data_IF_317517649809
#
_entry.id   IF_317517649809
#
_cell.length_a   1.000
_cell.length_b   1.000
_cell.length_c   1.000
_cell.angle_alpha   90.00
_cell.angle_beta   90.00
_cell.angle_gamma   90.00
#
_symmetry.space_group_name_H-M   'P 1'
#
loop_
_entity.id
_entity.type
_entity.pdbx_description
1 polymer ?
#
# COMPACT_ATOMS: atom_id res chain seq x y z
N UNK A 1 -5.73 32.24 4.78
CA UNK A 1 -6.07 30.97 4.45
C UNK A 1 -5.26 30.31 4.57
N UNK A 2 -4.59 29.35 5.26
CA UNK A 2 -3.60 28.38 5.24
C UNK A 2 -4.11 27.25 4.06
N UNK A 3 -3.60 27.48 3.20
CA UNK A 3 -3.29 25.61 2.25
C UNK A 3 -3.17 24.56 3.24
N UNK A 4 -4.32 23.62 3.02
CA UNK A 4 -3.77 22.63 4.17
C UNK A 4 -3.57 21.11 2.87
N UNK A 5 -1.80 20.74 2.91
CA UNK A 5 -1.43 19.74 2.91
C UNK A 5 -2.61 18.60 3.24
N UNK A 6 -2.46 17.79 2.55
CA UNK A 6 -3.05 16.25 3.02
C UNK A 6 -1.91 15.50 2.25
N UNK A 7 -1.50 14.39 3.54
CA UNK A 7 -0.11 13.30 3.19
C UNK A 7 -0.92 12.43 3.53
N UNK A 8 -1.21 11.12 2.65
CA UNK A 8 -1.80 10.08 2.27
C UNK A 8 -0.84 8.67 3.45
N UNK A 9 -1.01 8.37 4.26
CA UNK A 9 -0.13 7.24 4.35
C UNK A 9 -0.68 5.72 3.36
N UNK A 10 0.51 5.04 3.26
CA UNK A 10 1.55 4.40 2.16
C UNK A 10 1.36 4.97 0.74
N UNK A 11 1.80 6.22 0.81
CA UNK A 11 2.58 7.09 -0.55
C UNK A 11 3.52 6.61 -0.52
N UNK A 12 4.63 5.86 -1.61
CA UNK A 12 5.87 5.80 -1.46
C UNK A 12 6.51 6.46 -2.06
N UNK A 13 6.14 7.53 -2.65
CA UNK A 13 6.59 8.79 -3.21
C UNK A 13 6.55 10.04 -2.37
N UNK A 14 7.52 10.90 -2.28
CA UNK A 14 6.99 11.67 -1.87
C UNK A 14 6.42 13.30 -1.76
N UNK A 15 5.57 12.88 -2.52
CA UNK A 15 4.92 14.16 -3.15
C UNK A 15 3.71 14.51 -2.18
N UNK A 16 4.20 15.98 -1.86
CA UNK A 16 3.15 16.85 -1.21
C UNK A 16 1.97 16.79 -2.32
N UNK A 17 0.86 16.32 -2.11
CA UNK A 17 0.06 16.48 -2.40
C UNK A 17 -1.44 18.03 -2.25
N UNK A 18 -0.87 19.16 -2.54
CA UNK A 18 -1.86 20.16 -2.53
C UNK A 18 -3.03 19.91 -2.97
N UNK A 19 -4.15 19.80 -2.60
CA UNK A 19 -5.19 19.61 -2.81
C UNK A 19 -6.01 21.10 -2.93
N UNK A 20 -5.72 21.69 -3.94
CA UNK A 20 -6.86 22.89 -4.12
C UNK A 20 -8.00 22.37 -4.62
N UNK A 21 -9.03 23.27 -3.91
CA UNK A 21 -10.13 22.62 -3.99
C UNK A 21 -10.97 22.78 -5.15
N UNK A 22 -10.28 22.77 -6.29
CA UNK A 22 -11.18 23.20 -8.06
C UNK A 22 -10.57 22.25 -8.68
N UNK A 23 -9.61 21.04 -8.35
CA UNK A 23 -8.62 20.45 -9.02
C UNK A 23 -9.40 18.76 -8.90
N UNK A 24 -10.20 18.24 -10.22
CA UNK A 24 -10.34 17.01 -9.98
C UNK A 24 -9.23 16.00 -10.09
N UNK A 25 -8.46 16.47 -10.39
CA UNK A 25 -7.14 15.71 -10.20
C UNK A 25 -5.67 15.42 -9.36
N UNK A 26 -6.66 15.52 -8.42
CA UNK A 26 -4.99 15.06 -7.22
C UNK A 26 -5.23 13.63 -6.77
N UNK A 27 -4.09 13.26 -6.89
CA UNK A 27 -3.35 12.07 -6.66
C UNK A 27 -3.94 10.94 -5.39
N UNK A 28 -4.81 10.42 -5.36
CA UNK A 28 -5.11 9.47 -4.29
C UNK A 28 -4.93 8.22 -4.18
N UNK A 29 -4.20 7.62 -3.42
CA UNK A 29 -3.54 6.00 -3.75
C UNK A 29 -4.42 5.54 -3.07
N UNK A 30 -4.99 4.44 -3.07
CA UNK A 30 -5.85 3.44 -2.90
C UNK A 30 -4.88 2.64 -1.58
N UNK A 31 -5.43 2.11 -0.64
CA UNK A 31 -4.28 1.73 0.79
C UNK A 31 -4.52 0.22 0.73
N UNK A 32 -4.07 -0.30 -0.27
CA UNK A 32 -3.85 -1.81 -0.57
C UNK A 32 -3.99 -2.49 0.62
N UNK A 33 -2.62 -2.67 1.36
CA UNK A 33 -2.70 -3.24 2.71
C UNK A 33 -3.64 -3.35 3.93
N UNK A 34 -4.55 -1.97 3.65
CA UNK A 34 -5.41 -1.75 5.07
C UNK A 34 -6.69 -2.64 4.33
N UNK A 35 -6.75 -2.88 3.15
CA UNK A 35 -7.72 -4.03 2.28
C UNK A 35 -7.38 -5.18 2.39
N UNK A 36 -6.21 -5.10 2.16
CA UNK A 36 -6.12 -6.86 2.48
C UNK A 36 -6.25 -7.39 3.52
N UNK A 37 -5.61 -6.31 4.92
CA UNK A 37 -6.33 -6.54 6.45
C UNK A 37 -7.62 -6.82 6.26
N UNK A 38 -8.24 -6.03 5.91
CA UNK A 38 -9.74 -5.87 6.25
C UNK A 38 -10.79 -7.31 5.53
N UNK A 39 -9.94 -7.09 4.60
CA UNK A 39 -10.85 -8.68 3.39
C UNK A 39 -10.44 -9.69 4.38
N UNK A 40 -8.93 -10.42 5.15
CA UNK A 40 -8.41 -10.96 6.21
C UNK A 40 -10.05 -11.09 7.72
N UNK A 41 -9.87 -10.12 7.74
CA UNK A 41 -10.72 -9.91 9.01
C UNK A 41 -11.90 -10.70 8.80
N UNK A 42 -12.51 -9.80 7.96
CA UNK A 42 -13.92 -10.59 7.20
C UNK A 42 -13.99 -11.85 7.29
N UNK A 43 -12.64 -12.40 6.36
CA UNK A 43 -12.88 -14.05 6.33
C UNK A 43 -13.03 -14.72 7.29
N UNK A 44 -12.55 -13.85 8.85
CA UNK A 44 -12.58 -14.86 10.15
C UNK A 44 -13.75 -13.98 10.72
N UNK A 45 -14.74 -13.57 10.20
CA UNK A 45 -16.12 -12.97 10.64
C UNK A 45 -15.83 -11.61 11.52
N UNK A 46 -15.20 -11.48 11.66
CA UNK A 46 -15.16 -9.56 12.33
C UNK A 46 -15.89 -9.01 11.62
N UNK A 47 -16.68 -7.78 12.52
CA UNK A 47 -17.15 -6.79 11.65
C UNK A 47 -16.28 -5.96 11.35
N UNK A 48 -15.60 -5.81 10.08
CA UNK A 48 -14.67 -4.36 9.47
C UNK A 48 -15.42 -3.06 8.99
N UNK A 49 -15.09 -2.00 9.44
CA UNK A 49 -15.29 -0.69 9.00
C UNK A 49 -14.06 0.05 8.20
N UNK A 50 -14.21 0.61 7.65
CA UNK A 50 -13.30 1.58 6.73
C UNK A 50 -13.84 2.67 7.09
N UNK A 51 -12.77 3.78 7.05
CA UNK A 51 -13.06 5.18 6.94
C UNK A 51 -11.55 6.26 6.49
N UNK A 52 -11.67 6.43 5.25
CA UNK A 52 -10.40 6.92 4.53
C UNK A 52 -11.08 8.40 4.47
N UNK A 53 -10.62 9.15 5.34
CA UNK A 53 -11.28 10.63 5.55
C UNK A 53 -9.75 12.00 4.72
N UNK A 54 -8.71 11.15 3.67
CA UNK A 54 -8.36 11.91 2.78
C UNK A 54 -9.09 11.78 2.00
N UNK A 55 -9.53 10.29 1.64
CA UNK A 55 -10.30 10.34 -0.06
C UNK A 55 -11.47 11.24 0.21
N UNK A 56 -12.09 11.06 1.68
CA UNK A 56 -13.40 11.46 1.61
C UNK A 56 -13.50 12.86 1.82
N UNK A 57 -12.02 13.87 1.53
CA UNK A 57 -11.96 15.47 2.11
C UNK A 57 -12.71 15.58 3.50
N UNK A 58 -12.50 14.65 4.62
CA UNK A 58 -13.17 14.75 5.60
C UNK A 58 -12.27 15.59 6.79
N UNK A 59 -13.14 16.38 7.73
CA UNK A 59 -12.85 17.47 8.57
C UNK A 59 -12.35 16.56 9.51
N UNK A 60 -11.37 16.53 10.22
CA UNK A 60 -10.56 15.87 11.89
C UNK A 60 -11.84 15.64 12.38
N UNK A 61 -12.59 16.50 12.89
CA UNK A 61 -13.74 16.98 13.56
C UNK A 61 -15.05 15.63 13.38
N UNK A 62 -15.10 15.56 11.75
CA UNK A 62 -16.12 14.35 11.33
C UNK A 62 -15.39 13.18 11.38
N UNK A 63 -13.94 13.08 11.05
CA UNK A 63 -13.50 11.55 11.26
C UNK A 63 -13.03 10.96 12.81
N UNK A 64 -13.27 11.98 13.58
CA UNK A 64 -13.44 11.66 15.38
C UNK A 64 -14.66 11.10 15.48
N UNK A 65 -15.79 11.72 15.09
CA UNK A 65 -17.12 11.83 15.25
C UNK A 65 -17.68 10.24 14.64
N UNK A 66 -17.55 10.24 13.21
CA UNK A 66 -17.62 8.52 12.80
C UNK A 66 -16.91 7.79 13.23
N UNK A 67 -15.39 7.87 13.87
CA UNK A 67 -14.85 6.69 14.60
C UNK A 67 -15.54 6.62 16.00
N UNK A 68 -15.68 7.55 16.82
CA UNK A 68 -16.58 7.30 18.31
C UNK A 68 -18.22 6.79 17.35
N UNK A 69 -18.84 7.18 16.94
CA UNK A 69 -20.21 6.69 16.78
C UNK A 69 -20.13 5.14 16.37
N UNK A 70 -18.89 4.58 15.45
CA UNK A 70 -18.52 3.27 15.22
C UNK A 70 -18.34 2.57 16.19
N UNK A 71 -17.59 2.82 18.01
CA UNK A 71 -17.40 2.76 19.11
C UNK A 71 -16.48 1.30 18.83
N UNK A 72 -15.38 1.25 18.03
CA UNK A 72 -14.79 -0.31 17.58
C UNK A 72 -14.06 -0.44 18.72
N UNK A 73 -13.76 -2.05 18.76
CA UNK A 73 -12.91 -2.21 20.12
C UNK A 73 -11.72 -2.20 19.47
N UNK A 74 -11.23 -2.61 18.27
CA UNK A 74 -9.52 -2.52 17.51
C UNK A 74 -10.19 -1.29 16.20
N UNK A 75 -8.47 -1.01 16.14
CA UNK A 75 -7.95 0.37 15.35
C UNK A 75 -6.65 0.26 14.77
N UNK A 76 -6.59 0.26 13.35
CA UNK A 76 -5.75 -0.20 12.52
C UNK A 76 -5.49 1.18 11.67
N UNK A 77 -4.18 2.12 12.31
CA UNK A 77 -4.28 3.20 11.50
C UNK A 77 -2.28 3.17 10.92
N UNK A 78 -2.71 3.20 9.28
CA UNK A 78 -1.25 3.07 8.21
C UNK A 78 -1.20 4.43 8.75
N UNK A 79 0.05 4.73 9.00
CA UNK A 79 1.10 5.79 9.12
C UNK A 79 2.37 6.11 8.19
N UNK A 80 2.52 7.46 8.01
CA UNK A 80 4.32 7.95 7.74
C UNK A 80 4.80 8.65 8.48
N UNK A 81 6.27 9.02 7.79
CA UNK A 81 6.81 9.93 8.34
C UNK A 81 6.49 11.37 8.55
N UNK A 82 5.61 11.30 7.23
CA UNK A 82 5.15 12.80 7.23
C UNK A 82 3.85 13.37 8.11
N UNK A 83 3.32 11.90 8.61
CA UNK A 83 1.73 12.31 8.77
C UNK A 83 1.93 11.83 10.48
N UNK A 84 2.72 10.96 10.95
CA UNK A 84 3.26 10.63 12.27
C UNK A 84 2.83 11.37 13.06
N UNK A 85 3.27 12.81 13.34
CA UNK A 85 3.02 13.77 14.39
C UNK A 85 1.19 14.11 14.70
N UNK A 86 0.72 14.04 13.35
CA UNK A 86 -0.88 14.55 13.03
C UNK A 86 -1.54 13.07 13.64
N UNK A 87 -1.33 11.85 13.28
CA UNK A 87 -2.13 10.51 13.51
C UNK A 87 -1.54 10.28 15.02
N UNK A 88 -0.17 10.53 15.80
CA UNK A 88 -0.41 10.44 17.13
C UNK A 88 -1.21 11.34 17.71
N UNK A 89 -1.95 12.91 17.79
CA UNK A 89 -2.45 13.96 17.84
C UNK A 89 -4.22 13.04 17.63
N UNK A 90 -4.18 12.43 16.71
CA UNK A 90 -5.66 11.70 16.81
C UNK A 90 -5.94 10.91 17.53
N UNK A 91 -4.77 10.17 17.81
CA UNK A 91 -5.13 8.63 18.61
C UNK A 91 -5.29 9.08 20.04
N UNK A 92 -4.57 10.26 20.38
CA UNK A 92 -5.40 10.65 21.74
C UNK A 92 -6.30 11.51 21.87
N UNK A 93 -6.64 11.88 20.76
CA UNK A 93 -8.41 12.13 20.54
C UNK A 93 -8.90 11.29 20.55
N UNK A 94 -9.15 9.84 20.29
CA UNK A 94 -9.68 8.62 19.47
C UNK A 94 -9.95 8.20 21.35
N UNK A 95 -9.10 8.22 22.19
CA UNK A 95 -8.79 7.59 23.18
C UNK A 95 -9.43 8.60 24.15
N UNK A 96 -9.53 9.89 23.74
CA UNK A 96 -10.68 10.71 25.17
C UNK A 96 -12.11 9.93 24.85
N UNK A 97 -12.61 9.96 23.73
CA UNK A 97 -13.47 9.74 23.34
C UNK A 97 -13.98 7.88 23.72
N UNK A 98 -12.96 6.85 23.20
CA UNK A 98 -12.87 5.87 23.27
C UNK A 98 -11.99 5.42 24.43
N UNK A 99 -11.86 5.22 25.48
CA UNK A 99 -10.67 5.16 26.13
C UNK A 99 -10.23 3.66 26.53
N UNK A 100 -11.06 2.74 26.01
CA UNK A 100 -10.80 0.90 26.01
C UNK A 100 -10.54 0.87 24.69
N UNK A 101 -10.38 1.25 23.70
CA UNK A 101 -10.33 0.85 22.09
C UNK A 101 -8.88 0.73 21.96
N UNK A 102 -9.00 -0.39 21.25
CA UNK A 102 -6.98 -0.48 21.30
C UNK A 102 -6.77 -0.45 19.80
N UNK A 103 -5.51 0.74 19.76
CA UNK A 103 -4.68 1.46 18.70
C UNK A 103 -3.54 0.78 18.18
N UNK A 104 -3.34 0.25 16.94
CA UNK A 104 -2.37 -0.30 15.96
C UNK A 104 -1.91 0.79 15.21
N UNK A 105 -0.75 0.97 15.41
CA UNK A 105 -0.34 1.79 13.95
C UNK A 105 0.64 0.79 13.45
N UNK A 106 0.62 1.47 11.69
CA UNK A 106 1.30 0.32 11.19
C UNK A 106 2.43 1.38 9.89
N UNK A 107 3.05 0.85 9.27
CA UNK A 107 3.35 1.46 7.93
C UNK A 107 4.54 1.69 8.13
N UNK A 108 5.59 2.27 6.96
CA UNK A 108 7.44 2.34 7.36
C UNK A 108 8.11 3.04 8.47
N UNK A 109 7.01 3.81 8.39
CA UNK A 109 7.73 4.79 9.50
C UNK A 109 7.79 4.19 10.93
N UNK A 110 6.99 3.52 12.00
CA UNK A 110 6.73 2.86 12.35
C UNK A 110 7.35 2.09 12.53
N UNK A 111 7.73 1.17 11.51
CA UNK A 111 8.81 -0.11 11.75
C UNK A 111 10.44 -0.11 11.78
N UNK A 112 10.45 1.04 11.85
CA UNK A 112 11.88 1.83 12.10
C UNK A 112 12.27 2.31 13.75
N UNK A 113 11.32 2.41 14.16
CA UNK A 113 10.78 3.13 15.74
C UNK A 113 9.62 2.67 16.50
N UNK A 114 9.42 0.91 16.48
CA UNK A 114 8.22 0.64 17.10
C UNK A 114 8.70 1.00 18.76
N UNK A 115 9.82 0.55 19.47
CA UNK A 115 9.95 0.96 20.66
C UNK A 115 9.87 2.33 21.16
N UNK A 116 10.36 3.58 20.69
CA UNK A 116 10.31 4.73 20.67
C UNK A 116 9.08 5.16 20.82
N UNK A 117 8.33 4.75 19.58
CA UNK A 117 7.21 5.22 19.78
C UNK A 117 6.05 4.45 20.66
N UNK A 118 5.74 3.21 21.43
CA UNK A 118 5.28 2.74 22.44
C UNK A 118 5.84 3.66 23.81
N UNK A 119 7.32 3.73 23.78
CA UNK A 119 7.57 4.34 25.42
C UNK A 119 7.05 5.75 25.10
N UNK A 120 7.09 6.22 23.98
CA UNK A 120 6.68 7.68 24.45
C UNK A 120 5.33 8.26 24.47
N UNK A 121 4.15 6.93 23.97
CA UNK A 121 3.13 7.55 23.30
C UNK A 121 1.84 6.46 24.03
N UNK A 122 1.05 6.74 25.06
CA UNK A 122 0.65 5.87 25.49
C UNK A 122 -1.10 5.54 24.98
N UNK A 123 -1.14 6.55 23.80
CA UNK A 123 -2.40 6.61 23.53
C UNK A 123 -2.02 5.37 22.19
N UNK A 124 -1.47 4.70 22.08
CA UNK A 124 -1.47 3.40 21.13
C UNK A 124 -0.71 1.93 21.85
N UNK A 125 -1.20 0.87 21.56
CA UNK A 125 -1.41 0.08 22.65
C UNK A 125 -0.32 -1.00 21.25
N UNK A 126 -0.01 -0.91 19.88
CA UNK A 126 0.45 -2.24 19.53
C UNK A 126 1.11 -1.36 18.17
N UNK A 127 2.14 -1.50 17.67
CA UNK A 127 2.92 -1.33 16.23
C UNK A 127 3.29 -2.18 15.79
N UNK A 128 3.20 -2.69 14.61
CA UNK A 128 3.58 -3.34 13.19
C UNK A 128 5.18 -3.04 12.68
N UNK A 129 5.78 -4.00 12.23
CA UNK A 129 7.01 -4.14 11.54
C UNK A 129 6.98 -4.68 10.51
N UNK A 130 7.18 -3.75 9.07
CA UNK A 130 7.20 -4.16 7.72
C UNK A 130 5.53 -4.17 7.26
N UNK A 131 5.81 -6.01 6.51
CA UNK A 131 4.06 -6.24 6.43
C UNK A 131 3.46 -6.53 7.14
N UNK A 132 2.13 -6.75 7.67
CA UNK A 132 1.48 -6.19 9.01
C UNK A 132 0.16 -7.03 8.27
N UNK A 133 -0.52 -7.14 7.32
CA UNK A 133 -1.99 -8.11 7.23
C UNK A 133 -1.93 -9.61 8.16
N UNK A 134 -0.91 -10.44 7.97
CA UNK A 134 -0.82 -11.66 8.81
C UNK A 134 -0.63 -10.78 10.19
N UNK A 135 0.18 -10.18 10.56
CA UNK A 135 0.25 -9.91 11.67
C UNK A 135 -0.90 -8.98 12.30
N UNK A 136 -1.43 -8.15 11.48
CA UNK A 136 -3.02 -7.90 12.40
C UNK A 136 -3.48 -9.00 12.45
N UNK A 137 -3.84 -9.73 11.86
CA UNK A 137 -4.53 -10.88 11.66
C UNK A 137 -4.71 -11.58 12.82
N UNK A 138 -3.13 -12.18 13.12
CA UNK A 138 -3.03 -12.96 14.17
C UNK A 138 -2.96 -12.76 15.17
N UNK A 139 -2.76 -10.90 15.69
CA UNK A 139 -3.17 -10.49 16.39
C UNK A 139 -4.61 -10.13 17.35
N UNK A 140 -5.24 -9.73 16.10
CA UNK A 140 -7.02 -10.06 16.17
C UNK A 140 -7.33 -11.39 16.96
N UNK A 141 -7.05 -12.35 16.26
CA UNK A 141 -7.22 -13.81 16.73
C UNK A 141 -6.83 -13.87 18.19
N UNK A 142 -5.95 -13.37 18.56
CA UNK A 142 -5.33 -13.82 19.98
C UNK A 142 -6.07 -13.36 20.63
N UNK A 143 -6.22 -11.96 20.38
CA UNK A 143 -7.17 -10.95 21.61
C UNK A 143 -8.83 -11.26 21.92
N UNK A 144 -8.96 -11.70 20.81
CA UNK A 144 -10.49 -12.35 20.75
C UNK A 144 -10.40 -13.86 21.29
N UNK A 145 -9.88 -14.95 21.34
CA UNK A 145 -9.27 -15.88 22.32
C UNK A 145 -9.11 -15.60 23.54
N UNK A 146 -8.64 -14.52 24.30
CA UNK A 146 -8.40 -14.05 25.50
C UNK A 146 -6.66 -14.93 25.21
N UNK A 147 -6.01 -14.95 24.69
CA UNK A 147 -4.84 -15.20 24.70
C UNK A 147 -3.39 -14.49 25.19
N UNK A 148 -2.96 -14.23 26.17
CA UNK A 148 -2.39 -12.99 26.29
C UNK A 148 -0.75 -13.96 25.76
N UNK A 149 -0.35 -14.46 25.32
CA UNK A 149 0.99 -14.55 24.64
C UNK A 149 0.88 -13.93 23.37
N UNK A 150 0.86 -12.66 23.25
CA UNK A 150 1.28 -11.75 21.92
C UNK A 150 2.49 -11.84 21.10
N UNK A 151 3.24 -12.77 21.50
CA UNK A 151 4.93 -12.75 20.64
C UNK A 151 4.65 -13.34 19.16
N UNK A 152 4.21 -12.35 18.52
CA UNK A 152 4.51 -12.46 17.25
C UNK A 152 5.03 -12.00 15.92
N UNK A 153 5.55 -12.73 15.34
CA UNK A 153 6.36 -11.83 14.18
C UNK A 153 5.68 -10.75 13.44
N UNK A 154 6.65 -9.61 13.65
CA UNK A 154 6.23 -8.07 13.42
C UNK A 154 5.66 -7.75 14.24
N UNK A 155 5.20 -7.79 15.33
CA UNK A 155 4.36 -7.12 16.41
C UNK A 155 5.64 -6.38 17.05
N UNK A 156 4.99 -4.97 17.70
CA UNK A 156 6.06 -4.72 18.90
C UNK A 156 4.22 -4.12 19.77
N UNK A 157 4.37 -4.46 21.28
CA UNK A 157 3.33 -4.20 21.94
C UNK A 157 4.43 -3.30 23.69
N UNK A 158 2.94 -3.05 24.54
CA UNK A 158 3.21 -2.77 25.82
C UNK A 158 3.06 -3.95 26.70
N UNK A 159 3.20 -4.23 27.23
CA UNK A 159 2.56 -5.72 28.15
C UNK A 159 1.82 -4.58 29.57
N UNK A 160 1.47 -5.88 30.25
CA UNK A 160 1.13 -5.45 31.55
C UNK A 160 1.89 -4.56 32.56
N UNK A 161 2.79 -4.56 32.54
CA UNK A 161 3.79 -4.09 33.52
C UNK A 161 4.54 -3.09 33.08
N UNK A 162 3.80 -2.63 32.13
CA UNK A 162 4.51 -1.39 31.04
C UNK A 162 5.91 -1.45 30.20
N UNK A 163 6.31 -2.59 30.36
CA UNK A 163 7.23 -2.60 29.51
C UNK A 163 7.46 -2.85 28.30
N UNK A 164 8.27 -2.26 27.40
CA UNK A 164 7.61 -2.53 25.63
C UNK A 164 8.54 -3.73 25.22
N UNK A 165 7.73 -4.71 24.45
CA UNK A 165 8.29 -6.50 23.82
C UNK A 165 8.46 -5.70 22.26
N UNK A 166 9.39 -6.15 21.89
CA UNK A 166 9.67 -5.78 19.97
C UNK A 166 9.98 -6.97 19.17
N UNK A 167 9.51 -7.58 18.48
CA UNK A 167 9.43 -8.64 17.95
C UNK A 167 11.12 -8.57 16.98
N UNK A 168 12.29 -9.43 17.31
CA UNK A 168 12.71 -9.56 16.44
C UNK A 168 12.97 -9.71 15.11
N UNK A 169 11.74 -10.20 14.56
CA UNK A 169 11.85 -10.39 13.36
C UNK A 169 10.83 -9.40 12.81
N UNK A 170 10.75 -9.61 11.65
CA UNK A 170 9.78 -8.25 10.76
C UNK A 170 8.66 -9.21 10.36
N UNK A 171 7.23 -8.12 10.38
CA UNK A 171 6.10 -9.05 9.57
C UNK A 171 6.70 -9.29 7.90
N UNK A 172 6.24 -10.68 7.46
CA UNK A 172 6.70 -11.19 6.18
C UNK A 172 6.02 -12.01 5.72
N UNK A 173 5.02 -12.11 3.98
CA UNK A 173 4.51 -13.01 3.90
C UNK A 173 5.55 -13.95 2.89
N UNK A 174 5.58 -15.01 2.76
CA UNK A 174 6.70 -15.88 1.92
C UNK A 174 5.75 -15.63 0.49
N UNK A 175 4.55 -16.57 0.61
CA UNK A 175 3.81 -16.98 -0.58
C UNK A 175 2.22 -15.48 -0.43
N UNK A 176 2.39 -14.50 -1.08
CA UNK A 176 1.55 -13.36 -1.16
C UNK A 176 -0.20 -13.97 -1.81
N UNK A 177 0.26 -14.95 -2.42
CA UNK A 177 -1.01 -15.57 -2.99
C UNK A 177 -1.91 -16.15 -2.11
N UNK A 178 -1.65 -16.69 -0.64
CA UNK A 178 -2.32 -16.83 0.46
C UNK A 178 -3.49 -15.59 1.14
N UNK A 179 -2.98 -14.53 0.59
CA UNK A 179 -3.77 -13.24 0.88
C UNK A 179 -4.96 -13.31 0.12
N UNK A 180 -6.10 -12.94 0.57
CA UNK A 180 -7.42 -12.67 -0.21
C UNK A 180 -7.49 -11.59 -1.24
N UNK A 181 -7.79 -11.36 -2.12
CA UNK A 181 -8.41 -9.70 -2.89
C UNK A 181 -8.44 -8.53 -2.08
N UNK A 182 -8.12 -7.91 -2.24
CA UNK A 182 -8.43 -6.43 -1.42
C UNK A 182 -10.10 -6.00 -1.43
N UNK A 183 -10.55 -5.58 -0.13
CA UNK A 183 -11.90 -5.52 0.12
C UNK A 183 -12.59 -4.37 -0.54
N UNK A 184 -12.06 -3.95 -1.62
CA UNK A 184 -12.90 -2.57 -2.84
C UNK A 184 -13.66 -2.11 -2.11
N UNK A 185 -15.06 -3.21 -2.25
CA UNK A 185 -16.36 -2.13 -1.62
C UNK A 185 -16.08 -1.49 -0.14
N UNK A 186 -15.53 -1.80 0.60
CA UNK A 186 -15.25 -1.01 1.66
C UNK A 186 -14.39 0.62 2.10
N UNK A 187 -14.20 1.05 0.66
CA UNK A 187 -13.39 1.90 -0.08
C UNK A 187 -14.45 3.00 -0.31
N UNK A 188 -14.27 4.73 0.04
CA UNK A 188 -13.54 4.65 0.69
C UNK A 188 -14.20 5.10 2.22
N UNK A 189 -15.71 4.46 2.05
CA UNK A 189 -16.32 3.94 3.42
C UNK A 189 -17.41 2.93 2.89
N UNK A 190 -17.96 2.25 3.89
CA UNK A 190 -18.58 0.87 3.95
C UNK A 190 -19.54 1.00 3.12
N UNK A 191 -20.55 3.06 3.15
CA UNK A 191 -21.64 3.24 2.92
C UNK A 191 -22.01 3.53 1.74
N UNK A 192 -20.47 4.10 1.28
CA UNK A 192 -20.41 5.01 -0.03
C UNK A 192 -18.73 4.15 -0.62
N UNK A 193 -19.20 3.02 -1.21
CA UNK A 193 -17.49 2.82 -1.62
C UNK A 193 -17.67 2.88 -3.20
N UNK A 194 -16.44 3.95 -3.39
CA UNK A 194 -16.06 5.04 -4.79
C UNK A 194 -14.48 4.75 -5.33
N UNK A 195 -14.46 4.09 -6.29
CA UNK A 195 -12.91 3.63 -6.15
C UNK A 195 -12.59 4.67 -7.42
N UNK A 196 -13.31 5.47 -7.68
CA UNK A 196 -13.20 6.30 -8.50
C UNK A 196 -12.36 7.57 -8.18
N UNK A 197 -12.62 7.64 -7.10
CA UNK A 197 -11.66 9.36 -6.74
C UNK A 197 -10.21 8.66 -6.13
N UNK A 198 -9.78 7.00 -6.63
CA UNK A 198 -8.37 6.66 -6.29
C UNK A 198 -7.88 7.21 -7.44
N UNK A 199 -6.04 6.90 -7.15
CA UNK A 199 -5.57 7.07 -8.87
C UNK A 199 -4.55 7.77 -8.68
N UNK A 200 -3.09 7.42 -9.19
CA UNK A 200 -1.80 8.38 -8.84
C UNK A 200 -1.58 9.48 -9.96
N UNK A 201 -2.77 10.11 -10.74
CA UNK A 201 -2.35 10.86 -11.33
C UNK A 201 -1.85 10.83 -12.42
N UNK A 202 -1.75 10.14 -12.85
CA UNK A 202 -1.06 9.98 -13.99
C UNK A 202 -1.80 9.10 -15.11
N UNK A 203 -3.12 8.30 -14.59
CA UNK A 203 -3.62 7.61 -15.66
C UNK A 203 -4.54 8.55 -16.20
N UNK A 204 -4.72 7.98 -17.53
CA UNK A 204 -5.37 8.56 -18.68
C UNK A 204 -6.73 8.52 -18.66
N UNK A 205 -7.39 7.27 -18.26
CA UNK A 205 -8.53 7.11 -18.29
C UNK A 205 -8.97 6.82 -16.98
N UNK A 206 -10.27 7.32 -16.81
CA UNK A 206 -10.67 6.97 -15.58
C UNK A 206 -12.81 6.42 -15.67
N UNK A 207 -12.94 5.80 -14.96
CA UNK A 207 -12.36 5.80 -13.25
C UNK A 207 -10.91 4.72 -13.57
N UNK A 208 -9.56 4.88 -12.90
CA UNK A 208 -8.84 4.37 -12.66
C UNK A 208 -8.84 3.31 -11.31
N UNK A 209 -8.25 2.14 -11.45
CA UNK A 209 -8.12 1.31 -10.25
C UNK A 209 -6.71 0.89 -9.97
N UNK A 210 -6.24 0.87 -9.03
CA UNK A 210 -4.61 1.01 -8.87
C UNK A 210 -4.68 -1.00 -8.44
N UNK A 211 -3.85 -1.62 -8.55
CA UNK A 211 -3.59 -3.12 -8.25
C UNK A 211 -2.33 -3.45 -8.11
N UNK A 212 -1.90 -4.69 -7.32
CA UNK A 212 -0.49 -5.56 -7.47
C UNK A 212 -0.32 -6.40 -8.19
N UNK A 213 0.60 -6.51 -8.81
CA UNK A 213 1.41 -7.79 -9.52
C UNK A 213 2.58 -8.37 -8.87
N UNK A 214 3.05 -7.56 -7.91
CA UNK A 214 3.88 -8.17 -7.09
C UNK A 214 4.48 -7.52 -6.30
N UNK A 215 5.13 -7.50 -5.18
CA UNK A 215 5.78 -6.96 -3.99
C UNK A 215 7.32 -7.21 -3.95
N UNK A 216 7.71 -6.03 -4.07
CA UNK A 216 9.37 -5.97 -3.49
C UNK A 216 10.15 -5.73 -5.05
N UNK A 217 11.19 -5.47 -4.61
CA UNK A 217 12.29 -5.41 -5.81
C UNK A 217 14.07 -5.92 -5.11
N UNK A 218 14.04 -7.00 -5.96
CA UNK A 218 16.12 -7.32 -5.89
C UNK A 218 16.88 -6.07 -5.50
N UNK A 219 16.65 -4.72 -6.06
CA UNK A 219 18.09 -3.91 -6.65
C UNK A 219 17.53 -3.54 -4.77
N UNK A 220 19.23 -2.77 -4.60
CA UNK A 220 19.28 -1.97 -3.26
C UNK A 220 20.08 -0.98 -3.53
N UNK A 221 18.98 -0.11 -4.06
CA UNK A 221 19.13 1.39 -4.35
C UNK A 221 19.18 2.10 -2.76
N UNK A 222 19.97 2.62 -2.27
CA UNK A 222 20.54 3.51 -0.98
C UNK A 222 19.33 4.16 -0.90
N UNK A 223 18.57 5.30 -1.67
CA UNK A 223 17.35 6.14 -1.29
C UNK A 223 16.14 5.26 -0.96
N UNK A 224 15.83 3.87 -1.97
CA UNK A 224 14.76 3.15 -1.79
C UNK A 224 14.35 2.52 -0.19
N UNK A 225 13.51 3.88 0.36
CA UNK A 225 12.92 3.49 1.70
C UNK A 225 12.12 1.77 1.52
N UNK A 226 11.28 1.80 0.94
CA UNK A 226 10.57 1.14 0.79
C UNK A 226 11.27 -0.30 0.77
N UNK A 227 11.87 -0.74 -0.04
CA UNK A 227 12.17 -2.11 -0.19
C UNK A 227 13.48 -2.50 1.10
N UNK A 228 14.01 -1.12 1.64
CA UNK A 228 14.96 -1.88 3.08
C UNK A 228 13.77 -2.03 4.37
N UNK A 229 12.79 -1.19 4.36
CA UNK A 229 11.71 -1.16 5.51
C UNK A 229 11.05 -2.24 5.23
N UNK A 230 10.16 -2.33 4.17
CA UNK A 230 9.22 -3.58 4.17
C UNK A 230 9.48 -5.20 3.59
N UNK A 231 10.32 -4.71 3.09
CA UNK A 231 10.10 -6.28 1.71
C UNK A 231 11.44 -6.98 2.53
N UNK A 232 12.32 -6.25 2.63
CA UNK A 232 13.61 -6.77 2.99
C UNK A 232 14.59 -7.17 1.53
N UNK A 233 13.99 -6.53 0.48
CA UNK A 233 14.71 -7.01 -0.71
C UNK A 233 14.01 -7.81 -1.41
N UNK A 234 13.14 -8.50 -0.96
CA UNK A 234 12.64 -10.26 -1.34
C UNK A 234 11.99 -9.71 -2.14
N UNK A 235 11.52 -10.21 -3.77
CA UNK A 235 10.43 -10.16 -4.71
C UNK A 235 9.49 -11.21 -4.35
N UNK A 236 8.15 -11.07 -4.75
CA UNK A 236 7.10 -11.96 -4.58
C UNK A 236 6.18 -11.61 -5.87
N UNK A 237 5.14 -12.79 -6.23
CA UNK A 237 4.33 -12.34 -7.27
C UNK A 237 3.08 -12.52 -7.00
N UNK A 238 2.06 -12.62 -7.27
CA UNK A 238 0.63 -12.90 -7.51
C UNK A 238 0.54 -13.86 -8.46
N UNK A 239 0.09 -15.13 -8.84
CA UNK A 239 -0.89 -15.40 -10.04
C UNK A 239 -1.05 -15.32 -11.35
N UNK A 240 -0.51 -14.83 -12.41
CA UNK A 240 -1.09 -14.53 -13.33
C UNK A 240 -2.96 -14.90 -13.63
N UNK A 241 -3.01 -15.62 -13.30
CA UNK A 241 -4.77 -16.08 -13.11
C UNK A 241 -5.28 -15.06 -12.03
N UNK A 242 -5.02 -14.75 -10.90
CA UNK A 242 -5.25 -14.23 -10.04
C UNK A 242 -5.08 -12.18 -10.26
N UNK A 243 -4.29 -12.36 -10.75
CA UNK A 243 -3.69 -11.11 -11.14
C UNK A 243 -5.09 -10.54 -12.28
N UNK A 244 -5.33 -11.40 -13.12
CA UNK A 244 -6.49 -10.58 -14.02
C UNK A 244 -7.88 -11.17 -13.48
N UNK A 245 -8.08 -11.74 -12.35
CA UNK A 245 -9.44 -11.81 -11.91
C UNK A 245 -9.64 -10.90 -11.25
N UNK A 246 -8.60 -10.12 -10.65
CA UNK A 246 -8.94 -9.09 -10.08
C UNK A 246 -8.99 -7.79 -11.06
N UNK A 247 -8.40 -7.87 -12.15
CA UNK A 247 -8.38 -7.23 -13.24
C UNK A 247 -9.77 -6.66 -13.63
N UNK A 248 -10.76 -8.03 -13.78
CA UNK A 248 -11.74 -8.38 -14.72
C UNK A 248 -12.63 -7.88 -13.06
N UNK A 249 -12.75 -8.21 -12.60
CA UNK A 249 -13.49 -7.92 -11.06
C UNK A 249 -14.00 -6.41 -11.07
N UNK A 250 -12.60 -5.35 -10.94
CA UNK A 250 -12.43 -3.97 -10.82
C UNK A 250 -13.17 -3.64 -11.85
N UNK A 251 -13.23 -4.17 -13.66
CA UNK A 251 -14.05 -3.54 -14.42
C UNK A 251 -15.43 -4.09 -14.65
N UNK A 252 -15.43 -4.93 -14.13
CA UNK A 252 -17.04 -5.25 -13.93
C UNK A 252 -17.72 -4.66 -12.62
N UNK A 253 -17.52 -4.92 -11.68
CA UNK A 253 -17.80 -3.97 -10.00
C UNK A 253 -17.89 -2.41 -10.11
N UNK A 254 -16.89 -2.00 -10.70
CA UNK A 254 -16.65 -0.50 -10.38
C UNK A 254 -16.36 0.13 -11.94
N UNK A 255 -16.59 -0.57 -12.87
CA UNK A 255 -16.36 -0.05 -14.31
C UNK A 255 -14.76 0.71 -14.61
N UNK A 256 -13.72 0.05 -14.33
CA UNK A 256 -12.56 0.50 -14.31
C UNK A 256 -12.38 0.49 -16.04
N UNK A 257 -11.90 2.00 -16.16
CA UNK A 257 -11.31 2.00 -17.76
C UNK A 257 -9.64 1.96 -17.80
N UNK A 258 -8.78 1.97 -16.77
CA UNK A 258 -7.68 1.72 -16.46
C UNK A 258 -7.46 1.04 -15.18
N UNK A 259 -6.22 0.31 -15.41
CA UNK A 259 -5.49 -0.58 -14.35
C UNK A 259 -4.51 -0.01 -14.05
N UNK A 260 -3.58 0.50 -13.33
CA UNK A 260 -2.67 1.00 -12.60
C UNK A 260 -1.63 0.25 -11.70
N UNK A 261 -1.05 -0.93 -11.98
CA UNK A 261 -0.14 -1.11 -11.54
C UNK A 261 1.18 -0.42 -10.66
N UNK A 262 1.08 -0.48 -9.43
CA UNK A 262 1.65 0.02 -8.54
C UNK A 262 2.76 -0.42 -7.68
N UNK A 263 3.43 -1.43 -8.27
CA UNK A 263 4.07 -2.66 -7.86
C UNK A 263 5.69 -1.91 -7.99
N UNK A 264 6.71 -2.41 -6.54
CA UNK A 264 8.04 -2.13 -6.29
C UNK A 264 8.51 -1.94 -7.90
N UNK A 265 8.82 -3.04 -8.70
CA UNK A 265 8.94 -2.96 -10.03
C UNK A 265 8.28 -4.15 -10.70
N UNK A 266 7.28 -4.00 -11.66
CA UNK A 266 6.35 -4.88 -12.25
C UNK A 266 7.20 -5.92 -13.09
N UNK A 267 8.35 -5.13 -13.89
CA UNK A 267 9.14 -6.25 -14.91
C UNK A 267 10.37 -6.82 -14.44
N UNK A 268 10.76 -7.00 -12.97
CA UNK A 268 11.53 -7.84 -12.92
C UNK A 268 11.85 -9.05 -13.07
N UNK A 269 10.50 -9.76 -13.75
CA UNK A 269 10.37 -11.14 -13.85
C UNK A 269 9.82 -11.35 -15.37
N UNK A 270 10.35 -11.63 -15.93
CA UNK A 270 10.42 -11.10 -17.76
C UNK A 270 8.94 -12.44 -17.71
N UNK A 271 9.61 -13.40 -17.34
CA UNK A 271 8.35 -14.79 -18.08
C UNK A 271 7.13 -14.51 -16.76
N UNK A 272 7.06 -14.09 -15.93
CA UNK A 272 5.66 -13.77 -15.07
C UNK A 272 4.85 -12.25 -16.01
N UNK A 273 5.74 -11.42 -16.56
CA UNK A 273 5.22 -10.76 -17.53
C UNK A 273 4.44 -10.75 -18.86
N UNK A 274 5.52 -11.98 -19.13
CA UNK A 274 4.31 -12.62 -20.58
C UNK A 274 3.65 -13.50 -20.59
N UNK A 275 3.54 -13.94 -19.16
CA UNK A 275 2.27 -14.99 -18.68
C UNK A 275 1.60 -13.91 -18.89
N UNK A 276 1.02 -12.88 -17.88
CA UNK A 276 0.36 -11.94 -17.63
C UNK A 276 -0.24 -11.36 -18.75
N UNK A 277 0.94 -10.90 -19.75
CA UNK A 277 0.02 -10.63 -20.97
C UNK A 277 -0.69 -11.14 -22.18
N UNK A 278 0.04 -12.64 -21.97
CA UNK A 278 -0.84 -13.87 -22.45
C UNK A 278 -2.31 -13.80 -21.98
N UNK A 279 -2.71 -14.24 -20.79
CA UNK A 279 -3.50 -14.71 -20.00
C UNK A 279 -4.28 -13.29 -19.97
N UNK A 280 -4.28 -12.10 -20.15
CA UNK A 280 -4.96 -10.77 -20.47
C UNK A 280 -5.79 -11.22 -22.19
N UNK A 281 -4.91 -11.56 -22.67
CA UNK A 281 -5.36 -11.92 -24.59
C UNK A 281 -6.04 -13.07 -24.56
N UNK A 282 -5.86 -14.48 -23.70
CA UNK A 282 -6.68 -15.29 -23.65
C UNK A 282 -7.88 -15.11 -23.32
N UNK A 283 -8.00 -14.43 -21.96
CA UNK A 283 -9.57 -13.62 -21.74
C UNK A 283 -10.25 -12.99 -22.22
N UNK A 284 -9.58 -12.11 -23.15
CA UNK A 284 -9.56 -11.30 -23.94
C UNK A 284 -10.33 -9.80 -23.78
N UNK A 285 -9.92 -9.70 -22.11
CA UNK A 285 -10.14 -8.35 -21.48
C UNK A 285 -9.52 -7.55 -21.89
N UNK A 286 -10.21 -6.21 -22.73
CA UNK A 286 -10.27 -5.22 -23.20
C UNK A 286 -10.16 -4.02 -22.14
N UNK A 287 -9.05 -3.90 -21.37
CA UNK A 287 -8.86 -2.88 -20.31
C UNK A 287 -7.50 -2.35 -20.26
N UNK A 288 -7.05 -0.65 -20.71
CA UNK A 288 -6.26 -0.35 -20.46
C UNK A 288 -5.53 -0.33 -19.22
N UNK A 289 -3.77 -0.67 -19.43
CA UNK A 289 -3.14 -0.79 -18.26
C UNK A 289 -2.20 -0.04 -18.32
N UNK A 290 -1.21 0.18 -16.67
CA UNK A 290 -0.14 0.84 -16.61
C UNK A 290 0.72 0.43 -15.62
N UNK A 291 2.03 0.91 -15.33
CA UNK A 291 2.59 0.12 -14.40
C UNK A 291 3.44 0.95 -14.05
N UNK A 292 3.89 0.73 -13.13
CA UNK A 292 5.58 1.24 -12.13
C UNK A 292 6.78 -0.25 -12.84
N UNK A 293 7.47 0.59 -13.81
CA UNK A 293 8.85 -0.72 -13.81
C UNK A 293 9.95 -0.26 -13.71
N UNK A 294 11.07 -1.18 -14.04
CA UNK A 294 12.52 -0.51 -14.19
C UNK A 294 13.06 -0.83 -15.52
N UNK A 295 13.92 0.47 -15.75
CA UNK A 295 14.71 0.03 -17.37
C UNK A 295 15.53 -0.99 -17.34
N UNK A 296 16.13 -1.45 -16.05
CA UNK A 296 17.04 -2.28 -15.76
C UNK A 296 16.45 -3.77 -16.53
N UNK A 297 15.11 -4.40 -15.50
CA UNK A 297 14.98 -5.59 -16.37
C UNK A 297 14.07 -5.49 -17.47
N UNK A 298 13.77 -4.30 -17.96
CA UNK A 298 12.90 -4.19 -19.35
C UNK A 298 13.34 -4.81 -20.83
N UNK A 299 12.88 -5.39 -20.96
CA UNK A 299 13.64 -5.25 -22.75
C UNK A 299 12.50 -5.11 -23.80
N UNK A 300 12.99 -5.33 -25.83
CA UNK A 300 12.06 -4.41 -26.55
C UNK A 300 11.15 -5.61 -26.65
N UNK A 301 11.58 -7.10 -26.32
CA UNK A 301 10.29 -7.91 -26.58
C UNK A 301 8.77 -8.20 -26.04
N UNK A 302 9.17 -7.42 -23.89
CA UNK A 302 8.90 -7.69 -22.86
C UNK A 302 7.90 -6.14 -23.11
N UNK A 303 8.23 -5.07 -23.25
CA UNK A 303 7.30 -3.97 -23.64
C UNK A 303 6.72 -4.18 -25.23
N UNK A 304 6.76 -4.69 -25.84
CA UNK A 304 6.21 -5.02 -27.46
C UNK A 304 4.85 -5.92 -26.77
N UNK A 305 5.04 -6.51 -26.08
CA UNK A 305 3.74 -7.78 -25.50
C UNK A 305 2.79 -6.95 -24.78
N UNK A 306 3.85 -6.41 -23.48
CA UNK A 306 2.89 -5.55 -22.87
C UNK A 306 1.88 -4.07 -23.52
N UNK A 307 2.57 -4.05 -24.30
CA UNK A 307 1.83 -2.61 -25.12
C UNK A 307 0.73 -3.98 -26.24
N UNK A 308 0.71 -4.89 -26.95
CA UNK A 308 0.11 -5.88 -27.35
C UNK A 308 -1.18 -6.44 -26.65
N UNK A 309 -0.98 -6.57 -25.03
CA UNK A 309 -1.75 -6.90 -23.79
C UNK A 309 -2.78 -5.62 -23.32
N UNK A 310 -2.26 -4.19 -23.88
CA UNK A 310 -3.03 -3.35 -23.47
C UNK A 310 -2.32 -1.92 -22.81
N UNK A 311 -1.12 -2.67 -21.92
CA UNK A 311 -0.44 -1.43 -21.67
C UNK A 311 -0.45 -0.21 -22.21
N UNK A 312 -0.14 1.20 -21.82
CA UNK A 312 -0.11 2.13 -22.26
C UNK A 312 0.74 3.60 -22.05
N UNK A 313 1.28 2.45 -20.99
CA UNK A 313 2.59 4.02 -20.08
C UNK A 313 3.15 2.89 -19.10
N UNK A 314 4.36 3.24 -19.44
CA UNK A 314 5.36 2.91 -17.92
C UNK A 314 6.00 3.95 -17.38
N UNK A 315 5.60 3.89 -15.79
CA UNK A 315 6.88 4.57 -15.69
C UNK A 315 8.29 3.95 -14.64
N UNK A 316 9.22 4.42 -15.01
CA UNK A 316 10.23 4.25 -14.36
C UNK A 316 11.48 5.18 -13.81
N UNK A 317 12.04 4.94 -12.67
CA UNK A 317 13.10 5.81 -12.04
C UNK A 317 14.33 5.75 -12.83
N UNK A 318 14.92 6.67 -13.32
CA UNK A 318 16.24 6.99 -14.23
C UNK A 318 17.10 7.40 -13.07
N UNK A 319 17.14 8.39 -12.43
CA UNK A 319 17.28 8.93 -10.70
C UNK A 319 18.55 9.91 -11.12
N UNK A 320 19.55 9.37 -12.36
CA UNK A 320 20.41 10.24 -12.85
C UNK A 320 21.38 9.67 -14.52
N UNK A 321 21.42 11.10 -15.17
CA UNK A 321 22.18 10.70 -16.56
C UNK A 321 23.83 10.53 -16.31
N UNK A 322 24.63 10.37 -15.09
CA UNK A 322 26.13 10.19 -14.55
C UNK A 322 25.98 9.06 -14.01
N UNK A 323 26.64 7.93 -14.69
CA UNK A 323 26.95 6.72 -14.42
C UNK A 323 27.95 6.52 -13.04
N UNK A 324 28.53 7.55 -12.70
CA UNK A 324 29.02 7.65 -11.00
C UNK A 324 27.91 7.82 -9.95
N UNK A 325 27.06 8.99 -10.26
CA UNK A 325 26.10 9.20 -9.44
C UNK A 325 25.22 7.78 -9.33
N UNK A 326 24.76 7.15 -10.48
CA UNK A 326 23.60 5.77 -10.44
C UNK A 326 24.74 4.71 -9.62
N UNK A 327 26.12 4.65 -9.64
CA UNK A 327 26.97 3.79 -8.86
C UNK A 327 27.18 4.29 -7.75
N UNK A 328 26.70 5.66 -6.80
CA UNK A 328 27.28 5.91 -5.71
C UNK A 328 25.66 5.78 -4.64
N UNK A 329 24.69 5.26 -5.53
CA UNK A 329 23.15 5.46 -5.04
C UNK A 329 22.92 3.51 -5.28
N UNK A 330 23.78 2.91 -5.65
CA UNK A 330 23.27 1.63 -5.81
C UNK A 330 22.57 1.26 -6.85
N UNK A 331 22.00 2.46 -8.27
CA UNK A 331 21.02 1.96 -8.65
C UNK A 331 21.84 1.34 -9.86
N UNK A 332 21.52 -0.29 -10.31
CA UNK A 332 22.36 -1.16 -10.97
C UNK A 332 21.52 -0.61 -12.65
N UNK A 333 21.18 0.69 -13.06
CA UNK A 333 21.06 1.35 -14.34
C UNK A 333 22.22 1.57 -14.98
N UNK A 334 22.37 2.00 -16.37
CA UNK A 334 23.07 2.24 -16.94
C UNK A 334 22.44 3.54 -17.96
N UNK A 335 22.80 4.76 -18.17
CA UNK A 335 21.61 5.75 -19.14
C UNK A 335 21.13 5.45 -20.66
N UNK A 336 22.41 4.77 -21.05
CA UNK A 336 22.12 4.12 -22.10
C UNK A 336 20.92 3.55 -22.32
N UNK A 337 21.11 2.44 -21.33
CA UNK A 337 20.00 1.45 -21.14
C UNK A 337 18.29 2.04 -21.02
N UNK A 338 18.45 3.26 -20.13
CA UNK A 338 17.42 4.13 -20.26
C UNK A 338 16.84 4.99 -20.93
N UNK A 339 17.67 5.13 -22.33
CA UNK A 339 17.14 5.99 -23.52
C UNK A 339 16.63 4.50 -24.14
N UNK A 340 17.01 3.66 -24.59
CA UNK A 340 16.80 2.79 -25.19
C UNK A 340 15.50 2.31 -25.21
N UNK A 341 14.94 1.46 -23.42
CA UNK A 341 13.65 1.39 -23.10
C UNK A 341 12.50 2.59 -23.36
N UNK A 342 13.28 3.72 -23.51
CA UNK A 342 12.23 4.92 -23.43
C UNK A 342 12.12 5.53 -25.04
N UNK A 343 12.77 4.52 -26.25
CA UNK A 343 12.79 4.85 -27.67
C UNK A 343 11.55 3.16 -27.57
N UNK A 344 11.72 2.01 -26.93
CA UNK A 344 10.68 1.05 -27.20
C UNK A 344 9.55 0.94 -26.73
N UNK A 345 9.19 2.46 -25.50
CA UNK A 345 7.70 2.73 -25.19
C UNK A 345 7.40 3.95 -25.94
#
# INVERSE_FOLDING_TARGET
TKERFFIKAGIRWPWSLEKKKSEKNTACFFPFYLAYTANLLIGAEHEVQVIDGVAMDMAEAEFIQRTTNINPDFIVIETQTHAISHDLSLCKKIKRNLPNVKILLCGAHVTIYPKELLEENSCIDFVTKAEYEMTVFELVQRLESGNSDLKIDGLAYRDEIGEVWVSDKKGFIEDINTLPSPAFELFPTNSEPDLSIYGDGICTYRPAVTLHASRGCPFKCDFCLWNQVMYDHKYRMFSTERIVDEMEHVVENYGAKEVYFDDDDFCINKKHVLALCKEIKNRDLKIKWSCMGDAMASDEEMIREMANAGCIFMKFGVESGNEQVLKNIRKPLKPEKAVKVSKWC
#
